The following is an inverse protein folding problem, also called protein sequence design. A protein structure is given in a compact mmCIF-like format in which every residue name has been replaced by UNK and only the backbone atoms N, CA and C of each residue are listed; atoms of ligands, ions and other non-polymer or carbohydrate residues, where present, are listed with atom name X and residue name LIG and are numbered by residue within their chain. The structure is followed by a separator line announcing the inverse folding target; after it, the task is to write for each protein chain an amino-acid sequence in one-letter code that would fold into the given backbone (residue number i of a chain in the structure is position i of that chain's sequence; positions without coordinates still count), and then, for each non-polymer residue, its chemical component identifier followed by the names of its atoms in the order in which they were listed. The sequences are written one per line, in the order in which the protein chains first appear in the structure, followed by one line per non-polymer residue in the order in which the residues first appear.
data_IF_682018259423
#
_entry.id   IF_682018259423
#
_cell.length_a   1.000
_cell.length_b   1.000
_cell.length_c   1.000
_cell.angle_alpha   90.00
_cell.angle_beta   90.00
_cell.angle_gamma   90.00
#
_symmetry.space_group_name_H-M   'P 1'
#
loop_
_entity.id
_entity.type
_entity.pdbx_description
1 polymer ?
#
# COMPACT_ATOMS: atom_id res chain seq x y z
N UNK A 1 -23.59 5.74 4.53
CA UNK A 1 -22.16 5.51 3.88
C UNK A 1 -21.11 4.26 4.37
N UNK A 2 -20.44 3.71 3.37
CA UNK A 2 -19.79 2.39 3.97
C UNK A 2 -18.24 3.36 4.83
N UNK A 3 -17.88 3.18 6.19
CA UNK A 3 -17.30 3.88 6.63
C UNK A 3 -15.77 3.03 6.50
N UNK A 4 -15.48 2.10 5.86
CA UNK A 4 -14.07 1.78 5.46
C UNK A 4 -13.76 2.76 3.84
N UNK A 5 -14.52 2.70 3.53
CA UNK A 5 -14.41 3.72 1.88
C UNK A 5 -14.01 5.31 2.31
N UNK A 6 -14.74 5.72 3.20
CA UNK A 6 -14.63 6.96 3.95
C UNK A 6 -13.11 7.24 4.52
N UNK A 7 -12.88 6.28 5.52
CA UNK A 7 -11.72 6.19 6.06
C UNK A 7 -10.68 5.58 5.26
N UNK A 8 -10.49 4.87 4.32
CA UNK A 8 -9.59 4.39 3.19
C UNK A 8 -9.05 6.28 2.46
N UNK A 9 -10.10 6.35 2.09
CA UNK A 9 -10.15 7.38 1.49
C UNK A 9 -9.43 9.09 2.17
N UNK A 10 -9.85 9.02 3.45
CA UNK A 10 -9.08 10.01 4.64
C UNK A 10 -7.51 9.57 4.12
N UNK A 11 -7.36 8.47 4.55
CA UNK A 11 -6.19 7.69 4.54
C UNK A 11 -4.83 8.02 3.36
N UNK A 12 -5.83 7.61 2.25
CA UNK A 12 -5.20 7.61 0.99
C UNK A 12 -4.62 9.57 0.61
N UNK A 13 -5.57 10.08 1.17
CA UNK A 13 -5.35 11.77 1.05
C UNK A 13 -4.31 12.59 1.87
N UNK A 14 -3.93 11.49 3.14
CA UNK A 14 -3.38 11.77 3.93
C UNK A 14 -1.85 11.23 3.74
N UNK A 15 -1.37 9.71 3.17
CA UNK A 15 -0.60 9.45 2.37
C UNK A 15 0.05 10.25 1.39
N UNK A 16 -1.15 10.88 0.70
CA UNK A 16 -0.30 11.91 -0.55
C UNK A 16 0.33 12.94 0.04
N UNK A 17 -0.86 13.38 0.90
CA UNK A 17 0.28 15.07 1.59
C UNK A 17 1.31 14.48 2.39
N UNK A 18 1.56 13.35 2.88
CA UNK A 18 2.87 12.69 3.59
C UNK A 18 4.05 12.26 2.55
N UNK A 19 3.78 12.11 1.05
CA UNK A 19 4.72 11.97 0.26
C UNK A 19 4.68 13.68 -0.34
N UNK A 20 4.13 14.13 -0.87
CA UNK A 20 4.24 16.06 -0.95
C UNK A 20 5.29 16.19 -0.08
N UNK A 21 5.43 15.70 1.26
CA UNK A 21 6.40 16.07 2.08
C UNK A 21 7.33 15.60 1.99
N UNK A 22 8.24 14.43 1.19
CA UNK A 22 9.17 13.59 1.48
C UNK A 22 10.06 14.69 0.05
N UNK A 23 11.64 14.18 0.45
CA UNK A 23 12.35 14.69 -1.01
C UNK A 23 12.58 14.10 -2.05
N UNK A 24 12.75 14.61 -2.61
CA UNK A 24 12.82 14.02 -4.32
C UNK A 24 13.68 13.00 -4.25
N UNK A 25 13.63 11.65 -5.29
CA UNK A 25 14.27 10.29 -4.91
C UNK A 25 14.74 9.84 -6.46
N UNK A 26 16.07 10.32 -7.13
CA UNK A 26 16.21 9.56 -7.87
C UNK A 26 16.61 7.96 -7.29
N UNK A 27 16.07 7.19 -7.75
CA UNK A 27 16.36 5.78 -7.95
C UNK A 27 17.39 5.00 -8.02
N UNK A 28 17.40 5.58 -9.58
CA UNK A 28 18.08 5.02 -10.62
C UNK A 28 19.59 6.10 -11.19
N UNK A 29 20.33 5.38 -11.17
CA UNK A 29 21.55 6.49 -12.39
C UNK A 29 21.24 7.19 -13.89
N UNK A 30 19.39 6.73 -14.38
CA UNK A 30 19.28 7.43 -15.21
C UNK A 30 18.52 9.15 -14.75
N UNK A 31 18.78 9.62 -15.64
CA UNK A 31 17.88 11.52 -15.18
C UNK A 31 16.32 10.78 -14.78
N UNK A 32 16.10 9.67 -14.89
CA UNK A 32 14.65 9.77 -14.30
C UNK A 32 14.40 9.47 -12.62
N UNK A 33 13.74 10.79 -12.49
CA UNK A 33 12.92 10.68 -10.88
C UNK A 33 11.84 10.02 -10.76
N UNK A 34 11.78 9.14 -10.18
CA UNK A 34 10.89 7.59 -10.03
C UNK A 34 9.45 8.76 -9.10
N UNK A 35 10.21 9.91 -8.21
CA UNK A 35 8.97 10.11 -7.65
C UNK A 35 7.86 11.32 -8.67
N UNK A 36 7.77 11.11 -9.90
CA UNK A 36 7.19 11.19 -10.84
C UNK A 36 6.44 10.08 -11.47
N UNK A 37 6.38 8.88 -11.02
CA UNK A 37 5.85 7.78 -11.75
C UNK A 37 4.64 7.63 -10.40
N UNK A 38 5.20 8.22 -8.67
CA UNK A 38 4.73 8.22 -7.66
C UNK A 38 3.38 9.06 -8.12
N UNK A 39 3.62 10.30 -8.39
CA UNK A 39 2.74 11.78 -8.85
C UNK A 39 1.39 10.95 -9.47
N UNK A 40 2.18 10.72 -10.71
CA UNK A 40 0.86 10.17 -12.16
C UNK A 40 0.15 8.81 -11.51
N UNK A 41 0.69 7.90 -10.78
CA UNK A 41 0.03 7.10 -10.12
C UNK A 41 -0.71 7.60 -9.01
N UNK A 42 -0.79 8.14 -7.78
CA UNK A 42 -1.54 8.30 -6.76
C UNK A 42 -2.80 9.50 -7.19
N UNK A 43 -2.46 10.42 -8.25
CA UNK A 43 -3.37 11.08 -8.50
C UNK A 43 -4.15 10.12 -9.46
N UNK A 44 -3.46 9.64 -10.66
CA UNK A 44 -5.01 8.45 -11.15
C UNK A 44 -5.63 7.89 -10.98
N UNK A 45 -5.13 7.06 -9.23
CA UNK A 45 -6.05 6.30 -8.49
C UNK A 45 -6.86 6.97 -7.45
N UNK A 46 -6.73 8.30 -7.45
CA UNK A 46 -7.47 9.32 -6.28
C UNK A 46 -8.19 9.60 -7.08
N UNK A 47 -8.56 10.00 -8.76
CA UNK A 47 -9.29 9.88 -9.53
C UNK A 47 -10.48 8.78 -9.77
N UNK A 48 -9.58 7.52 -10.02
CA UNK A 48 -10.60 6.18 -10.42
C UNK A 48 -11.39 6.05 -8.68
N UNK A 49 -11.01 6.59 -7.98
CA UNK A 49 -11.32 6.27 -6.57
C UNK A 49 -12.45 7.40 -6.34
N UNK A 50 -12.03 8.37 -6.55
CA UNK A 50 -13.38 9.52 -6.51
C UNK A 50 -14.39 9.49 -7.06
N UNK A 51 -14.25 9.01 -7.86
CA UNK A 51 -14.66 8.64 -9.48
C UNK A 51 -16.27 7.72 -8.96
N UNK A 52 -15.30 6.72 -8.05
CA UNK A 52 -15.95 5.38 -7.91
C UNK A 52 -17.13 5.62 -6.83
N UNK A 53 -16.41 6.64 -5.82
CA UNK A 53 -17.51 7.64 -5.45
C UNK A 53 -18.77 7.86 -5.95
N UNK A 54 -18.68 8.99 -6.04
CA UNK A 54 -19.23 10.20 -7.11
C UNK A 54 -20.24 10.04 -7.76
N UNK A 55 -19.51 8.74 -8.76
CA UNK A 55 -19.89 8.49 -10.11
C UNK A 55 -20.20 9.84 -10.63
N UNK A 56 -19.58 11.12 -10.42
CA UNK A 56 -19.77 12.49 -11.03
C UNK A 56 -17.94 12.65 -12.12
N UNK A 57 -18.06 12.70 -12.93
CA UNK A 57 -16.93 13.34 -13.42
C UNK A 57 -16.03 14.57 -13.54
N UNK A 58 -16.66 15.22 -13.39
CA UNK A 58 -16.04 16.75 -13.46
C UNK A 58 -15.93 17.18 -11.75
N UNK A 59 -17.23 16.36 -10.92
CA UNK A 59 -16.56 16.48 -9.06
C UNK A 59 -15.56 15.59 -9.06
N UNK A 60 -14.77 14.83 -9.55
CA UNK A 60 -14.08 13.70 -9.22
C UNK A 60 -12.82 14.61 -9.59
N UNK A 61 -12.50 15.39 -11.06
CA UNK A 61 -11.41 15.48 -11.55
C UNK A 61 -11.37 17.07 -10.65
N UNK A 62 -12.48 17.16 -10.58
CA UNK A 62 -12.29 19.09 -9.48
C UNK A 62 -11.98 18.95 -8.22
N UNK A 63 -12.05 17.79 -7.71
CA UNK A 63 -11.71 17.06 -6.39
C UNK A 63 -9.87 16.53 -6.34
N UNK A 64 -9.65 16.08 -7.27
CA UNK A 64 -8.47 15.83 -7.84
C UNK A 64 -7.68 16.43 -7.86
N UNK A 65 -7.99 17.22 -9.06
CA UNK A 65 -7.01 18.90 -9.06
C UNK A 65 -6.49 19.77 -7.82
N UNK A 66 -7.72 20.02 -7.17
CA UNK A 66 -7.47 20.26 -6.02
C UNK A 66 -6.78 20.27 -4.63
N UNK A 67 -6.88 18.73 -4.50
CA UNK A 67 -5.90 18.20 -4.02
C UNK A 67 -4.26 17.78 -4.55
N UNK A 68 -4.33 18.37 -5.74
CA UNK A 68 -3.32 18.42 -6.65
C UNK A 68 -2.71 19.56 -6.37
N UNK A 69 -2.66 20.63 -6.62
CA UNK A 69 -2.52 21.98 -6.40
C UNK A 69 -2.71 22.43 -4.82
N UNK A 70 -3.28 21.78 -3.42
CA UNK A 70 -2.54 21.77 -2.15
C UNK A 70 -1.93 21.35 -2.08
N UNK A 71 -1.27 20.04 -2.67
CA UNK A 71 -0.52 19.31 -1.84
C UNK A 71 1.04 20.20 -2.43
N UNK A 72 1.07 20.72 -3.71
CA UNK A 72 1.98 21.65 -4.43
C UNK A 72 1.98 23.22 -3.44
N UNK A 73 0.72 23.41 -3.02
CA UNK A 73 1.31 24.75 -2.27
C UNK A 73 1.68 24.55 -0.97
N UNK A 74 1.31 23.73 -0.69
CA UNK A 74 1.92 23.08 1.19
C UNK A 74 3.26 22.82 1.13
N UNK A 75 3.48 22.71 0.17
CA UNK A 75 5.10 22.20 -0.08
C UNK A 75 6.04 23.60 0.06
N UNK A 76 5.22 24.59 0.09
CA UNK A 76 5.88 26.23 -0.01
C UNK A 76 6.05 26.21 1.63
N UNK A 77 5.30 26.17 2.39
CA UNK A 77 4.68 25.94 3.98
C UNK A 77 5.71 25.12 4.48
N UNK A 78 5.60 23.54 4.26
CA UNK A 78 6.50 22.78 5.14
C UNK A 78 7.64 22.44 4.53
N UNK A 79 8.75 23.12 3.63
CA UNK A 79 9.50 22.93 2.68
C UNK A 79 10.44 20.96 3.24
N UNK A 80 10.27 20.15 3.27
CA UNK A 80 10.64 19.05 3.14
C UNK A 80 11.36 18.56 1.58
N UNK A 81 10.60 19.71 0.54
CA UNK A 81 10.96 19.65 -0.54
C UNK A 81 10.64 20.67 -1.16
N UNK A 82 10.83 21.29 -2.78
CA UNK A 82 10.75 22.32 -3.46
C UNK A 82 9.73 22.01 -3.83
N UNK A 83 8.26 22.92 -4.02
CA UNK A 83 7.47 22.29 -5.09
C UNK A 83 7.90 22.77 -6.69
N UNK A 84 7.24 21.77 -7.51
CA UNK A 84 8.19 21.25 -8.90
C UNK A 84 6.57 21.51 -9.82
N UNK A 85 6.92 22.33 -10.37
CA UNK A 85 5.59 22.46 -11.55
C UNK A 85 5.93 21.07 -12.41
N UNK A 86 6.70 20.20 -12.56
CA UNK A 86 6.21 18.97 -13.14
C UNK A 86 6.00 17.76 -12.31
N UNK A 87 6.30 18.00 -11.01
CA UNK A 87 5.53 17.33 -10.05
C UNK A 87 3.97 17.53 -10.77
N UNK A 88 3.59 19.01 -10.57
CA UNK A 88 2.10 19.24 -10.36
C UNK A 88 1.91 18.71 -11.84
N UNK A 89 2.56 18.96 -13.18
CA UNK A 89 2.26 17.93 -14.42
C UNK A 89 2.28 16.71 -14.43
N UNK A 90 2.17 16.00 -13.94
CA UNK A 90 2.79 14.34 -13.40
C UNK A 90 1.27 13.99 -12.66
N UNK A 91 0.71 15.30 -11.93
CA UNK A 91 -0.66 15.14 -11.26
C UNK A 91 -1.72 14.67 -12.28
N UNK A 92 -1.85 16.05 -12.98
CA UNK A 92 -2.68 15.93 -13.85
C UNK A 92 -2.66 15.28 -14.76
N UNK A 93 -1.37 14.26 -15.69
CA UNK A 93 -1.00 13.52 -16.29
C UNK A 93 -1.97 12.32 -15.77
N UNK A 94 -2.02 11.89 -14.64
CA UNK A 94 -2.52 10.75 -14.27
C UNK A 94 -3.84 11.01 -14.36
N UNK A 95 -4.37 12.30 -13.36
CA UNK A 95 -6.16 12.75 -13.34
C UNK A 95 -6.40 12.54 -15.00
N UNK A 96 -5.93 13.39 -16.07
CA UNK A 96 -6.13 12.65 -17.53
C UNK A 96 -6.72 11.67 -17.51
N UNK A 97 -5.65 11.12 -17.71
CA UNK A 97 -5.05 9.55 -18.49
C UNK A 97 -6.35 8.79 -17.85
N UNK A 98 -6.69 8.84 -16.13
CA UNK A 98 -7.77 8.22 -15.37
C UNK A 98 -9.14 8.25 -16.42
N UNK A 99 -9.41 9.85 -16.64
CA UNK A 99 -10.40 10.27 -17.06
C UNK A 99 -10.55 9.62 -18.70
N UNK A 100 -9.37 9.47 -19.82
CA UNK A 100 -9.44 8.82 -20.65
C UNK A 100 -9.90 7.11 -20.42
N UNK A 101 -9.10 6.70 -19.97
CA UNK A 101 -9.18 4.86 -20.05
C UNK A 101 -10.28 5.10 -19.35
N UNK A 102 -10.85 5.74 -18.65
CA UNK A 102 -12.60 6.04 -18.21
C UNK A 102 -13.22 4.61 -17.18
N UNK A 103 -14.29 4.98 -17.62
CA UNK A 103 -15.00 3.49 -16.64
C UNK A 103 -14.75 2.35 -17.19
N UNK A 104 -14.15 2.68 -18.56
CA UNK A 104 -14.32 0.98 -19.17
C UNK A 104 -12.80 -0.01 -18.10
N UNK A 105 -11.92 0.59 -18.14
CA UNK A 105 -11.17 0.11 -17.32
C UNK A 105 -10.93 -0.04 -16.04
N UNK A 106 -11.58 0.37 -15.09
CA UNK A 106 -11.67 0.97 -13.49
C UNK A 106 -12.44 -0.36 -12.82
N UNK A 107 -12.85 -1.22 -13.30
CA UNK A 107 -12.80 -2.75 -12.54
C UNK A 107 -12.03 -3.33 -13.05
N UNK A 108 -11.52 -3.52 -14.08
CA UNK A 108 -10.03 -4.47 -14.33
C UNK A 108 -8.97 -3.35 -13.37
N UNK A 109 -8.84 -2.38 -13.55
CA UNK A 109 -7.89 -1.67 -12.40
C UNK A 109 -7.79 -2.18 -10.93
N UNK A 110 -9.56 -1.88 -10.19
CA UNK A 110 -9.61 -2.72 -9.30
C UNK A 110 -9.31 -4.38 -8.73
N UNK A 111 -10.05 -5.19 -9.89
CA UNK A 111 -8.80 -5.98 -9.97
C UNK A 111 -7.75 -6.48 -10.19
N UNK A 112 -6.79 -5.79 -10.68
CA UNK A 112 -5.85 -5.99 -10.77
C UNK A 112 -4.78 -5.26 -9.24
N UNK A 113 -5.70 -4.41 -8.57
CA UNK A 113 -5.44 -3.89 -7.57
C UNK A 113 -5.53 -4.72 -6.22
N UNK A 114 -6.81 -5.20 -5.83
CA UNK A 114 -6.91 -6.11 -4.72
C UNK A 114 -6.72 -7.45 -5.19
N UNK A 115 -5.99 -8.31 -6.30
CA UNK A 115 -5.65 -9.41 -6.74
C UNK A 115 -3.87 -9.43 -6.95
N UNK A 116 -3.60 -8.04 -6.80
CA UNK A 116 -1.98 -8.12 -6.56
C UNK A 116 -1.44 -8.45 -7.85
N UNK A 117 -1.60 -7.70 -8.77
CA UNK A 117 -0.97 -7.76 -10.08
C UNK A 117 -1.73 -9.55 -10.91
N UNK A 118 -2.55 -10.03 -10.21
CA UNK A 118 -2.99 -11.29 -11.04
C UNK A 118 -2.82 -12.61 -9.29
N UNK A 119 -1.78 -12.33 -8.65
CA UNK A 119 -1.19 -13.20 -7.89
C UNK A 119 -2.59 -13.82 -7.21
N UNK A 120 -3.75 -12.99 -6.93
CA UNK A 120 -5.00 -13.32 -6.39
C UNK A 120 -5.40 -14.44 -7.31
N UNK A 121 -5.36 -14.75 -8.47
CA UNK A 121 -6.06 -15.57 -9.12
C UNK A 121 -5.08 -17.24 -9.33
N UNK A 122 -4.22 -17.10 -8.64
CA UNK A 122 -3.52 -18.35 -8.41
C UNK A 122 -4.57 -19.16 -7.84
N UNK A 123 -4.48 -20.45 -8.24
CA UNK A 123 -5.32 -21.81 -7.83
C UNK A 123 -5.06 -22.03 -6.33
N UNK A 124 -3.84 -21.99 -5.76
CA UNK A 124 -3.48 -22.89 -4.64
C UNK A 124 -2.57 -21.51 -3.44
N UNK A 125 -2.81 -21.15 -2.75
CA UNK A 125 -1.99 -20.46 -1.99
C UNK A 125 -1.44 -19.43 -2.41
N UNK A 126 -3.23 -18.53 -3.56
CA UNK A 126 -2.57 -16.94 -4.21
C UNK A 126 -1.64 -16.16 -3.20
N UNK A 127 -2.50 -16.02 -1.73
CA UNK A 127 -2.03 -14.86 -0.55
C UNK A 127 -0.18 -15.57 -0.25
N UNK A 128 -0.23 -16.51 -0.02
CA UNK A 128 1.53 -17.09 0.57
C UNK A 128 2.49 -17.35 -1.29
N UNK A 129 1.76 -16.77 -1.94
CA UNK A 129 2.53 -16.53 -3.28
C UNK A 129 3.15 -15.10 -3.54
N UNK A 130 1.77 -14.39 -3.03
CA UNK A 130 1.88 -12.65 -3.35
C UNK A 130 2.78 -12.05 -2.06
N UNK A 131 2.25 -12.66 -0.84
CA UNK A 131 3.29 -12.37 0.23
C UNK A 131 5.27 -12.79 0.66
N UNK A 132 5.42 -13.81 -0.08
CA UNK A 132 6.41 -13.98 -0.53
C UNK A 132 7.35 -13.62 -1.53
N UNK A 133 6.40 -12.95 -2.60
CA UNK A 133 6.77 -12.95 -4.03
C UNK A 133 7.23 -10.45 -3.57
N UNK A 134 6.56 -10.60 -2.59
CA UNK A 134 6.52 -8.93 -1.79
C UNK A 134 7.41 -9.06 -1.21
N UNK A 135 8.04 -10.08 -0.44
CA UNK A 135 9.51 -10.25 0.85
C UNK A 135 10.60 -10.17 -0.52
N UNK A 136 10.14 -10.54 -1.53
CA UNK A 136 11.52 -10.87 -2.52
C UNK A 136 12.04 -9.87 -2.39
N UNK A 137 10.74 -8.98 -3.49
CA UNK A 137 10.83 -7.68 -4.51
C UNK A 137 11.60 -6.79 -2.99
N UNK A 138 11.29 -7.02 -1.75
CA UNK A 138 12.11 -5.93 -0.79
C UNK A 138 13.47 -6.42 -0.23
N UNK A 139 13.62 -7.23 -0.18
CA UNK A 139 14.44 -8.07 -0.05
C UNK A 139 15.76 -7.42 -0.82
N UNK A 140 15.27 -7.61 -2.57
CA UNK A 140 16.15 -7.03 -3.63
C UNK A 140 16.30 -5.74 -3.65
N UNK A 141 15.11 -5.23 -3.38
CA UNK A 141 15.42 -3.81 -3.05
C UNK A 141 16.32 -3.22 -1.76
N UNK A 142 16.91 -3.92 -1.32
CA UNK A 142 17.64 -3.81 -0.13
C UNK A 142 18.83 -2.23 -0.07
N UNK A 143 19.46 -2.16 -1.19
CA UNK A 143 20.18 -1.30 -1.13
C UNK A 143 19.59 0.00 -1.15
N UNK A 144 18.00 0.30 -1.90
CA UNK A 144 17.01 1.18 -1.62
C UNK A 144 17.03 2.30 0.24
N UNK A 145 17.36 2.96 0.11
CA UNK A 145 17.51 3.67 1.19
C UNK A 145 15.92 3.58 2.30
N UNK A 146 16.22 3.57 3.28
CA UNK A 146 14.95 2.84 4.17
C UNK A 146 13.77 3.46 3.97
N UNK A 147 13.65 4.98 4.03
CA UNK A 147 12.95 5.95 3.53
C UNK A 147 11.92 5.59 2.45
N UNK A 148 12.36 5.13 1.37
CA UNK A 148 11.39 4.73 -0.20
C UNK A 148 10.52 3.51 -0.03
N UNK A 149 11.10 2.63 0.78
CA UNK A 149 10.21 1.60 1.75
C UNK A 149 8.78 1.83 2.40
N UNK A 150 9.26 2.93 3.25
CA UNK A 150 7.88 3.93 3.98
C UNK A 150 7.16 4.58 2.98
N UNK A 151 7.64 5.10 2.54
CA UNK A 151 6.67 5.84 1.13
C UNK A 151 6.27 4.87 0.40
N UNK A 152 6.37 3.23 -0.26
CA UNK A 152 5.40 2.83 -0.87
C UNK A 152 4.73 2.24 -0.19
N UNK A 153 4.86 1.82 1.40
CA UNK A 153 3.87 1.29 2.50
C UNK A 153 2.86 2.13 2.23
N UNK A 154 3.40 3.65 3.03
CA UNK A 154 2.50 4.82 3.51
C UNK A 154 1.26 4.49 2.29
N UNK A 155 1.73 4.42 1.01
CA UNK A 155 0.95 4.58 -0.32
C UNK A 155 0.08 3.20 -0.37
N UNK A 156 0.55 1.84 -0.14
CA UNK A 156 0.25 0.83 -0.57
C UNK A 156 -0.75 0.76 0.15
N UNK A 157 -0.98 0.48 2.06
CA UNK A 157 -1.79 0.71 2.99
C UNK A 157 -3.14 1.28 2.43
N UNK A 158 -3.51 2.35 2.18
CA UNK A 158 -4.88 2.78 2.05
C UNK A 158 -5.27 2.11 0.90
N UNK A 159 -4.29 1.92 -0.23
CA UNK A 159 -4.74 1.10 -1.64
C UNK A 159 -5.17 -0.22 -1.12
N UNK A 160 -4.50 -0.54 -0.48
CA UNK A 160 -5.24 -1.92 -0.01
C UNK A 160 -6.54 -1.97 0.51
N UNK A 161 -6.61 -1.08 1.50
CA UNK A 161 -8.07 -0.47 2.38
C UNK A 161 -9.00 -0.34 1.47
N UNK A 162 -9.12 0.00 0.27
CA UNK A 162 -9.74 0.66 -0.84
C UNK A 162 -10.05 -0.77 -1.78
N UNK A 163 -9.06 -1.17 -2.21
CA UNK A 163 -9.10 -2.33 -3.23
C UNK A 163 -9.74 -3.89 -2.90
N UNK A 164 -9.91 -4.23 -1.44
CA UNK A 164 -9.93 -5.11 -0.20
C UNK A 164 -11.45 -5.02 -0.29
N UNK A 165 -11.80 -3.58 0.13
CA UNK A 165 -13.31 -3.05 0.38
C UNK A 165 -13.86 -3.43 -1.22
N UNK A 166 -13.21 -2.87 -2.44
CA UNK A 166 -13.96 -2.68 -3.68
C UNK A 166 -14.25 -4.31 -3.77
N UNK A 167 -13.10 -4.93 -3.84
CA UNK A 167 -13.32 -6.90 -3.76
C UNK A 167 -13.94 -7.11 -2.70
N UNK A 168 -14.67 -6.86 -1.92
CA UNK A 168 -15.88 -7.10 -0.93
C UNK A 168 -17.57 -7.16 -1.34
N UNK A 169 -17.09 -5.87 -1.69
CA UNK A 169 -18.12 -5.57 -2.82
C UNK A 169 -19.05 -5.99 -3.59
N UNK A 170 -17.62 -6.47 -4.66
CA UNK A 170 -17.93 -7.20 -5.71
C UNK A 170 -18.08 -8.79 -5.87
N UNK A 171 -17.33 -9.49 -4.89
CA UNK A 171 -17.23 -10.73 -4.71
C UNK A 171 -17.84 -11.58 -3.83
N UNK A 172 -18.29 -10.96 -2.36
CA UNK A 172 -18.80 -11.24 -1.37
C UNK A 172 -17.50 -10.92 -0.10
N UNK A 173 -18.06 -11.82 1.14
CA UNK A 173 -16.95 -11.13 2.20
C UNK A 173 -15.61 -12.38 2.45
N UNK A 174 -14.49 -11.76 2.44
CA UNK A 174 -13.10 -11.75 1.91
C UNK A 174 -12.86 -12.56 1.36
N UNK A 175 -13.05 -12.52 -0.41
CA UNK A 175 -12.71 -13.10 -1.47
C UNK A 175 -11.01 -13.74 -1.36
N UNK A 176 -10.83 -14.70 -1.84
CA UNK A 176 -9.84 -15.45 -1.92
C UNK A 176 -8.67 -14.82 -2.58
N UNK A 177 -9.14 -14.06 -3.89
CA UNK A 177 -8.73 -13.30 -4.76
C UNK A 177 -8.16 -12.11 -4.35
N UNK A 178 -8.21 -11.43 -3.27
CA UNK A 178 -8.31 -10.42 -2.73
C UNK A 178 -6.91 -10.90 -1.68
N UNK A 179 -5.59 -10.52 -2.36
CA UNK A 179 -4.48 -10.80 -1.71
C UNK A 179 -3.26 -9.41 -1.59
N UNK A 180 -3.87 -8.32 -1.31
CA UNK A 180 -3.66 -6.92 -1.47
C UNK A 180 -2.79 -6.52 0.08
N UNK A 181 -4.06 -7.20 0.89
CA UNK A 181 -4.20 -7.64 2.49
C UNK A 181 -3.08 -7.89 2.78
N UNK A 182 -2.79 -9.12 2.19
CA UNK A 182 -1.96 -9.73 2.64
C UNK A 182 -0.49 -9.38 2.46
N UNK A 183 -0.03 -9.10 0.71
CA UNK A 183 1.06 -7.86 0.81
C UNK A 183 1.36 -6.98 2.13
N UNK A 184 0.29 -5.81 2.12
CA UNK A 184 0.74 -5.05 3.47
C UNK A 184 0.96 -5.69 4.63
N UNK A 185 0.50 -6.89 4.81
CA UNK A 185 0.26 -7.15 6.35
C UNK A 185 1.93 -7.94 6.19
N UNK A 186 2.37 -8.36 5.05
CA UNK A 186 3.73 -8.91 5.52
C UNK A 186 4.66 -7.68 5.00
N UNK A 187 4.49 -6.53 4.12
CA UNK A 187 5.04 -4.99 4.55
C UNK A 187 5.72 -4.55 5.69
N UNK A 188 4.36 -4.88 6.53
CA UNK A 188 4.58 -3.98 7.98
C UNK A 188 6.19 -4.57 8.93
N UNK A 189 6.44 -6.03 8.81
CA UNK A 189 7.43 -6.57 9.80
C UNK A 189 8.77 -5.83 9.25
N UNK A 190 8.60 -5.65 7.94
CA UNK A 190 10.05 -6.06 6.76
C UNK A 190 10.63 -4.75 7.32
N UNK A 191 9.86 -4.04 7.24
CA UNK A 191 9.89 -2.09 7.41
C UNK A 191 11.02 -2.03 8.85
N UNK A 192 10.63 -2.75 9.64
CA UNK A 192 11.15 -2.57 10.95
C UNK A 192 12.75 -3.65 11.19
N UNK A 193 12.70 -4.40 10.14
CA UNK A 193 14.52 -5.60 10.04
C UNK A 193 15.10 -5.02 8.97
N UNK A 194 16.56 -5.55 9.44
CA UNK A 194 17.53 -5.48 8.56
C UNK A 194 17.10 -6.30 6.97
N UNK A 195 17.84 -5.79 6.15
CA UNK A 195 17.30 -6.77 5.09
C UNK A 195 18.07 -7.85 4.78
N UNK A 196 17.66 -8.71 5.33
CA UNK A 196 18.90 -10.10 6.23
C UNK A 196 17.96 -11.04 5.55
N UNK A 197 18.17 -12.25 4.75
CA UNK A 197 18.02 -13.50 4.15
C UNK A 197 16.89 -14.24 5.42
N UNK A 198 17.46 -14.25 6.41
CA UNK A 198 17.23 -15.32 7.46
C UNK A 198 15.93 -14.55 7.80
N UNK A 199 16.50 -13.29 8.29
CA UNK A 199 14.89 -12.50 9.07
C UNK A 199 14.01 -12.20 8.34
N UNK A 200 14.31 -12.19 6.95
CA UNK A 200 13.03 -12.29 6.24
C UNK A 200 12.30 -13.43 5.71
N UNK A 201 12.94 -14.24 6.26
CA UNK A 201 12.62 -15.27 6.17
C UNK A 201 11.25 -15.91 7.35
N UNK A 202 12.35 -15.91 8.09
CA UNK A 202 11.36 -15.64 9.87
C UNK A 202 10.21 -14.98 9.65
N UNK A 203 10.37 -13.87 9.25
CA UNK A 203 9.39 -12.70 9.25
C UNK A 203 8.13 -13.20 8.29
N UNK A 204 8.49 -14.07 7.24
CA UNK A 204 7.30 -14.35 6.32
C UNK A 204 6.69 -16.09 6.91
N UNK A 205 7.61 -16.86 7.38
CA UNK A 205 6.74 -17.81 8.41
C UNK A 205 6.03 -17.23 8.84
N UNK A 206 6.40 -16.66 10.30
CA UNK A 206 5.49 -16.33 11.19
C UNK A 206 4.20 -15.15 10.80
N UNK A 207 4.55 -14.48 9.62
CA UNK A 207 3.75 -13.97 9.51
C UNK A 207 2.03 -14.78 8.49
N UNK A 208 2.67 -15.80 7.68
CA UNK A 208 1.74 -16.82 7.62
C UNK A 208 1.25 -17.80 8.49
N UNK A 209 1.96 -18.29 9.42
CA UNK A 209 1.27 -18.73 10.71
C UNK A 209 0.52 -18.27 11.57
N UNK A 210 0.60 -16.16 11.77
CA UNK A 210 -0.18 -15.99 12.36
C UNK A 210 -1.61 -15.49 11.51
N UNK A 211 -1.38 -15.12 10.40
CA UNK A 211 -2.19 -14.90 9.39
C UNK A 211 -3.57 -16.11 9.00
N UNK A 212 -2.77 -17.29 9.19
CA UNK A 212 -3.56 -18.59 8.93
C UNK A 212 -4.39 -19.37 10.34
N UNK A 213 -3.59 -19.22 11.26
CA UNK A 213 -4.53 -19.72 12.39
C UNK A 213 -5.04 -18.57 13.54
N UNK A 214 -4.73 -16.77 13.08
CA UNK A 214 -5.33 -15.95 13.26
C UNK A 214 -5.60 -16.05 14.85
N UNK A 215 -4.25 -16.53 15.86
CA UNK A 215 -4.27 -16.74 17.40
C UNK A 215 -4.61 -15.39 18.20
N UNK A 216 -4.92 -15.41 19.28
CA UNK A 216 -5.17 -14.22 20.44
C UNK A 216 -5.73 -13.22 19.84
N UNK A 217 -7.04 -13.38 19.49
CA UNK A 217 -8.28 -12.78 19.28
C UNK A 217 -8.00 -11.62 18.29
N UNK A 218 -7.27 -12.37 17.28
CA UNK A 218 -7.68 -11.61 15.63
C UNK A 218 -9.15 -12.04 15.54
N UNK A 219 -9.27 -13.04 15.45
CA UNK A 219 -10.97 -13.50 15.27
C UNK A 219 -12.22 -12.42 15.55
N UNK A 220 -11.71 -11.32 16.82
CA UNK A 220 -12.24 -10.16 16.96
C UNK A 220 -12.34 -9.01 15.84
N UNK A 221 -11.32 -9.01 15.30
CA UNK A 221 -11.44 -7.82 14.75
C UNK A 221 -12.19 -8.77 13.02
N UNK A 222 -12.84 -9.68 12.72
CA UNK A 222 -13.97 -9.42 12.21
C UNK A 222 -15.21 -9.00 12.07
N UNK A 223 -14.99 -8.88 13.10
CA UNK A 223 -16.41 -7.89 13.58
C UNK A 223 -16.18 -6.31 13.02
N UNK A 224 -15.48 -5.85 12.48
CA UNK A 224 -14.79 -4.89 11.65
C UNK A 224 -14.89 -5.00 10.47
N UNK A 225 -15.93 -4.79 9.79
CA UNK A 225 -16.87 -5.39 8.30
C UNK A 225 -16.10 -4.58 7.09
N UNK A 226 -15.69 -4.47 5.88
CA UNK A 226 -15.06 -3.86 5.33
C UNK A 226 -14.01 -4.35 5.22
N UNK A 227 -12.57 -3.29 3.90
CA UNK A 227 -11.22 -3.47 3.90
C UNK A 227 -10.74 -2.69 4.77
N UNK A 228 -11.12 -2.23 5.70
CA UNK A 228 -10.62 -1.56 7.13
C UNK A 228 -10.22 -3.22 7.97
N UNK A 229 -11.53 -3.96 7.68
CA UNK A 229 -11.37 -5.09 8.91
C UNK A 229 -10.17 -6.24 8.18
N UNK A 230 -10.77 -6.54 6.63
CA UNK A 230 -10.00 -7.26 5.99
C UNK A 230 -7.84 -6.98 5.89
N UNK A 231 -7.60 -5.65 5.29
CA UNK A 231 -6.10 -5.05 6.05
C UNK A 231 -5.83 -5.40 7.05
N UNK A 232 -7.04 -4.93 8.60
CA UNK A 232 -6.08 -5.00 9.54
C UNK A 232 -6.00 -6.22 9.90
N UNK A 233 -6.62 -7.14 10.05
CA UNK A 233 -6.19 -8.37 10.29
C UNK A 233 -4.69 -9.02 9.76
N UNK A 234 -4.10 -8.47 8.78
CA UNK A 234 -2.97 -9.40 8.53
C UNK A 234 -1.72 -8.14 8.65
N UNK A 235 -2.31 -6.95 8.93
CA UNK A 235 -1.20 -6.21 9.32
C UNK A 235 -1.12 -6.75 11.25
N UNK A 236 -2.60 -6.89 12.01
CA UNK A 236 -1.93 -7.63 13.46
C UNK A 236 -1.05 -8.42 13.12
N UNK A 237 -1.46 -9.78 12.27
CA UNK A 237 -0.27 -10.53 12.01
C UNK A 237 0.98 -10.61 11.37
N UNK A 238 1.03 -9.31 10.77
CA UNK A 238 2.30 -9.10 10.65
C UNK A 238 3.28 -8.32 11.66
N UNK A 239 2.42 -7.60 12.77
CA UNK A 239 2.80 -6.76 14.09
C UNK A 239 3.38 -7.93 15.24
N UNK A 240 2.39 -9.58 14.77
CA UNK A 240 3.12 -10.20 15.80
C UNK A 240 4.48 -11.26 15.17
N UNK A 241 4.02 -10.96 14.07
CA UNK A 241 4.90 -11.85 13.17
C UNK A 241 6.32 -10.97 13.58
N UNK A 242 6.56 -9.20 13.46
CA UNK A 242 7.89 -8.15 13.93
C UNK A 242 7.98 -8.45 15.17
N UNK A 243 7.10 -8.70 16.33
CA UNK A 243 7.37 -9.02 17.76
C UNK A 243 8.17 -10.00 17.57
N UNK A 244 7.38 -11.44 17.51
CA UNK A 244 8.24 -12.71 17.51
C UNK A 244 9.82 -12.81 16.67
N UNK A 245 9.93 -12.02 15.80
CA UNK A 245 11.59 -12.25 14.95
C UNK A 245 12.22 -11.00 16.08
N UNK A 246 11.61 -10.12 16.86
CA UNK A 246 12.74 -8.79 17.35
C UNK A 246 13.17 -9.71 18.61
N UNK A 247 12.02 -10.63 19.17
CA UNK A 247 12.16 -11.21 20.25
C UNK A 247 13.47 -12.27 19.98
N UNK A 248 13.35 -12.71 19.33
CA UNK A 248 14.15 -14.12 18.50
C UNK A 248 15.56 -13.15 18.20
N UNK A 249 16.13 -11.83 17.57
CA UNK A 249 16.63 -11.32 17.66
C UNK A 249 17.62 -11.17 18.78
N UNK A 250 16.69 -10.30 19.87
CA UNK A 250 17.10 -10.29 21.37
C UNK A 250 18.22 -12.00 22.19
N UNK A 251 17.35 -12.66 21.68
CA UNK A 251 17.39 -13.77 22.71
C UNK A 251 18.85 -14.45 21.69
N UNK A 252 19.29 -14.50 20.52
CA UNK A 252 20.27 -14.44 19.88
C UNK A 252 22.11 -13.79 20.14
N UNK A 253 21.40 -12.08 20.25
CA UNK A 253 22.26 -11.49 20.69
C UNK A 253 22.65 -11.77 22.20
N UNK A 254 21.72 -11.83 23.24
CA UNK A 254 22.23 -12.58 24.49
C UNK A 254 23.08 -13.61 24.09
N UNK A 255 23.05 -14.37 23.75
CA UNK A 255 24.04 -15.72 23.44
C UNK A 255 25.16 -15.36 22.30
N UNK A 256 25.29 -13.79 21.83
CA UNK A 256 26.56 -13.69 21.36
C UNK A 256 26.31 -14.04 19.94
N UNK A 257 25.26 -14.11 19.55
CA UNK A 257 25.18 -14.26 18.01
C UNK A 257 24.37 -12.74 17.45
N UNK A 258 25.29 -11.85 16.47
CA UNK A 258 24.89 -10.69 16.22
C UNK A 258 24.06 -10.76 14.58
N UNK A 259 22.72 -10.47 14.46
CA UNK A 259 22.21 -10.62 13.15
C UNK A 259 22.03 -9.05 12.83
#
# INVERSE_FOLDING_TARGET
MNISYAFGLVFYILSLFVLGLYPKVRILPVPFDASFLFHFFAFFLLYLFLFDRFKKKATSFFISFLIAGLIELLQWVAPSRSPSLFDFLYDLLGIATALIIGFKGKETTFKLLYSFFGFGYIPTGPGTLASLFFAVLIYLSKNLKMIYLWQIFIILLPIAVIASQKAEDLLTNDPAVCVIDEVVGMAFPLMFLKPDIFLYLLAFLFFRFFDILKPIGIKRLDKIKGGIGIVLDDLVAGLFALMVVKMVIIILSQAGINL
#
